data_IF_352575894508
#
_entry.id   IF_352575894508
#
_cell.length_a   1.000
_cell.length_b   1.000
_cell.length_c   1.000
_cell.angle_alpha   90.00
_cell.angle_beta   90.00
_cell.angle_gamma   90.00
#
_symmetry.space_group_name_H-M   'P 1'
#
loop_
_entity.id
_entity.type
_entity.pdbx_description
1 polymer ?
#
# COMPACT_ATOMS: atom_id res chain seq x y z
N UNK A 1 -16.33 -22.30 -3.15
CA UNK A 1 -16.32 -20.98 -3.33
C UNK A 1 -16.61 -20.95 -4.62
N UNK A 2 -17.16 -19.30 -5.19
CA UNK A 2 -17.47 -19.28 -6.50
C UNK A 2 -16.61 -19.34 -7.78
N UNK A 3 -16.99 -19.73 -8.95
CA UNK A 3 -16.34 -19.37 -10.12
C UNK A 3 -15.65 -18.48 -10.30
N UNK A 4 -15.87 -17.54 -9.79
CA UNK A 4 -15.17 -16.11 -9.83
C UNK A 4 -13.61 -16.40 -8.67
N UNK A 5 -13.90 -16.60 -7.96
CA UNK A 5 -12.66 -16.93 -6.33
C UNK A 5 -11.63 -18.05 -6.91
N UNK A 6 -11.84 -18.81 -8.15
CA UNK A 6 -10.95 -19.57 -8.48
C UNK A 6 -10.26 -19.09 -9.55
N UNK A 7 -10.47 -18.31 -10.60
CA UNK A 7 -9.81 -17.47 -11.52
C UNK A 7 -9.25 -16.33 -11.48
N UNK A 8 -8.90 -15.90 -10.19
CA UNK A 8 -8.17 -15.01 -9.39
C UNK A 8 -7.61 -15.48 -8.21
N UNK A 9 -7.22 -16.93 -7.66
CA UNK A 9 -6.72 -16.53 -6.82
C UNK A 9 -5.20 -16.37 -6.06
N UNK A 10 -4.49 -16.36 -6.15
CA UNK A 10 -3.63 -15.87 -6.15
C UNK A 10 -3.27 -14.40 -6.26
N UNK A 11 -3.76 -13.98 -7.13
CA UNK A 11 -3.82 -12.15 -7.22
C UNK A 11 -4.94 -11.50 -6.03
N UNK A 12 -6.23 -12.58 -5.89
CA UNK A 12 -6.68 -12.06 -4.47
C UNK A 12 -5.93 -11.95 -3.40
N UNK A 13 -4.64 -12.76 -3.00
CA UNK A 13 -4.53 -12.77 -1.76
C UNK A 13 -3.87 -11.13 -1.90
N UNK A 14 -2.63 -10.95 -2.93
CA UNK A 14 -2.35 -9.62 -3.26
C UNK A 14 -2.97 -8.38 -2.92
N UNK A 15 -4.22 -8.57 -4.02
CA UNK A 15 -5.37 -7.58 -3.59
C UNK A 15 -5.84 -7.21 -2.45
N UNK A 16 -6.60 -8.57 -1.57
CA UNK A 16 -7.16 -8.30 -0.38
C UNK A 16 -6.25 -7.54 0.41
N UNK A 17 -4.71 -7.36 0.43
CA UNK A 17 -3.81 -7.12 1.13
C UNK A 17 -3.81 -5.52 0.65
N UNK A 18 -3.75 -5.39 -0.09
CA UNK A 18 -3.56 -3.85 -1.05
C UNK A 18 -4.73 -2.92 -0.62
N UNK A 19 -6.22 -4.14 -0.67
CA UNK A 19 -7.76 -3.02 -0.32
C UNK A 19 -7.91 -2.79 0.86
N UNK A 20 -7.04 -3.46 1.83
CA UNK A 20 -7.51 -2.81 3.60
C UNK A 20 -5.83 -2.02 4.03
N UNK A 21 -5.05 -1.63 3.00
CA UNK A 21 -3.79 -1.15 3.14
C UNK A 21 -4.12 0.19 4.27
N UNK A 22 -3.77 0.63 4.80
CA UNK A 22 -3.94 2.00 5.73
C UNK A 22 -5.23 1.67 6.02
N UNK A 23 -6.53 1.06 6.48
CA UNK A 23 -7.72 0.72 7.01
C UNK A 23 -7.49 1.06 7.93
N UNK A 24 -6.90 0.58 8.76
CA UNK A 24 -7.28 0.57 10.73
C UNK A 24 -5.50 0.55 11.06
N UNK A 25 -4.92 1.49 11.27
CA UNK A 25 -3.45 2.03 11.32
C UNK A 25 -3.35 1.49 13.22
N UNK A 26 -1.89 0.66 13.56
CA UNK A 26 -1.52 0.82 15.27
C UNK A 26 -1.52 2.49 15.42
N UNK A 27 -2.05 2.28 16.79
CA UNK A 27 -2.83 1.03 17.12
C UNK A 27 -4.18 0.65 17.44
N UNK A 28 -4.96 0.83 16.36
CA UNK A 28 -6.10 0.03 15.70
C UNK A 28 -7.28 0.42 16.77
N UNK A 29 -6.89 1.42 17.03
CA UNK A 29 -7.75 2.30 17.85
C UNK A 29 -8.81 3.66 16.97
N UNK A 30 -10.18 3.57 16.85
CA UNK A 30 -10.53 4.76 15.78
C UNK A 30 -9.96 6.12 16.49
N UNK A 31 -9.84 6.46 17.96
CA UNK A 31 -9.36 7.62 18.31
C UNK A 31 -8.10 7.94 18.33
N UNK A 32 -7.18 7.52 17.75
CA UNK A 32 -5.87 7.65 17.28
C UNK A 32 -5.75 8.78 15.79
N UNK A 33 -4.60 9.57 16.16
CA UNK A 33 -4.39 10.24 15.63
C UNK A 33 -4.09 9.92 13.56
N UNK A 34 -3.50 8.98 13.74
CA UNK A 34 -3.47 8.36 12.51
C UNK A 34 -4.32 7.63 11.46
N UNK A 35 -5.82 7.27 12.55
CA UNK A 35 -7.06 6.78 11.88
C UNK A 35 -8.16 7.87 11.82
N UNK A 36 -7.60 8.92 12.09
CA UNK A 36 -8.60 10.49 11.54
C UNK A 36 -8.22 10.50 10.29
N UNK A 37 -6.89 10.01 9.53
CA UNK A 37 -7.09 10.55 7.87
C UNK A 37 -6.80 8.82 7.40
N UNK A 38 -7.86 8.72 6.87
CA UNK A 38 -7.75 7.40 6.44
C UNK A 38 -8.25 7.41 5.05
N UNK A 39 -7.66 6.28 4.04
CA UNK A 39 -7.89 6.05 2.61
C UNK A 39 -7.51 7.21 1.99
N UNK A 40 -6.10 7.41 2.01
CA UNK A 40 -5.76 7.99 0.65
C UNK A 40 -4.70 7.21 -0.68
N UNK A 41 -5.35 5.93 -0.78
CA UNK A 41 -4.73 5.69 -2.35
C UNK A 41 -6.08 5.10 -2.96
N UNK A 42 -5.90 5.38 -4.31
CA UNK A 42 -7.29 4.29 -4.82
C UNK A 42 -8.54 5.18 -4.57
N UNK A 43 -9.10 6.03 -4.05
CA UNK A 43 -9.98 6.71 -3.59
C UNK A 43 -10.38 7.60 -4.89
N UNK A 44 -11.46 7.23 -5.52
CA UNK A 44 -12.39 7.65 -6.52
C UNK A 44 -13.93 8.46 -6.11
N UNK A 45 -13.94 9.74 -5.62
CA UNK A 45 -14.67 10.67 -5.19
C UNK A 45 -15.56 11.04 -6.24
N UNK A 46 -17.14 11.24 -5.95
CA UNK A 46 -17.42 11.96 -6.67
C UNK A 46 -17.18 13.28 -7.48
N UNK A 47 -18.02 13.19 -9.05
CA UNK A 47 -17.09 14.75 -9.73
C UNK A 47 -17.42 15.82 -9.07
N UNK A 48 -18.57 15.94 -8.26
CA UNK A 48 -18.86 17.41 -7.59
C UNK A 48 -17.89 17.78 -6.58
N UNK A 49 -17.18 16.57 -5.63
CA UNK A 49 -16.12 16.83 -4.82
C UNK A 49 -14.79 17.34 -5.45
N UNK A 50 -14.99 16.36 -6.85
CA UNK A 50 -13.45 16.35 -7.12
C UNK A 50 -12.95 17.62 -7.49
N UNK A 51 -14.37 18.47 -8.56
CA UNK A 51 -14.32 19.74 -9.09
C UNK A 51 -13.68 20.40 -7.84
N UNK A 52 -14.24 20.53 -6.66
CA UNK A 52 -13.47 21.79 -5.51
C UNK A 52 -12.32 21.03 -4.94
N UNK A 53 -12.09 19.49 -4.85
CA UNK A 53 -10.67 19.13 -4.06
C UNK A 53 -9.21 18.95 -4.74
N UNK A 54 -9.83 18.69 -5.94
CA UNK A 54 -9.02 18.01 -6.78
C UNK A 54 -8.40 16.91 -6.76
N UNK A 55 -9.25 16.03 -5.72
CA UNK A 55 -9.24 14.22 -5.93
C UNK A 55 -9.67 13.60 -7.25
N UNK A 56 -9.22 12.58 -7.27
CA UNK A 56 -9.60 11.74 -8.34
C UNK A 56 -11.52 11.47 -8.81
N UNK A 57 -11.86 11.42 -9.58
CA UNK A 57 -12.96 10.76 -10.34
C UNK A 57 -12.87 9.54 -10.88
N UNK A 58 -11.76 9.21 -11.41
CA UNK A 58 -11.66 7.90 -11.77
C UNK A 58 -9.92 7.43 -11.92
N UNK A 59 -10.14 5.91 -11.99
CA UNK A 59 -8.57 5.08 -12.50
C UNK A 59 -8.64 5.11 -13.74
N UNK A 60 -7.58 5.07 -14.98
CA UNK A 60 -7.40 4.47 -15.92
C UNK A 60 -5.98 3.38 -16.37
N UNK A 61 -6.85 2.35 -16.64
CA UNK A 61 -5.78 1.38 -16.69
C UNK A 61 -5.15 0.99 -18.18
N UNK A 62 -4.10 1.27 -18.38
CA UNK A 62 -3.90 0.82 -19.82
C UNK A 62 -2.79 -0.63 -20.36
N UNK A 63 -2.81 -1.22 -20.52
CA UNK A 63 -1.86 -2.63 -20.96
C UNK A 63 -2.58 -3.30 -21.95
N UNK A 64 -1.43 -3.95 -22.41
CA UNK A 64 -1.04 -4.76 -23.85
C UNK A 64 -1.37 -6.05 -23.48
N UNK A 65 -1.73 -6.67 -24.37
CA UNK A 65 -2.40 -8.50 -24.12
C UNK A 65 -2.33 -9.06 -25.93
N UNK A 66 -2.06 -10.35 -25.55
CA UNK A 66 -1.85 -10.97 -26.33
C UNK A 66 -2.73 -12.56 -26.47
N UNK A 67 -3.91 -11.73 -26.74
CA UNK A 67 -5.25 -12.94 -26.65
C UNK A 67 -5.42 -14.20 -27.80
N UNK A 68 -5.43 -15.08 -27.09
CA UNK A 68 -5.53 -16.35 -28.50
C UNK A 68 -7.13 -16.13 -29.06
N UNK A 69 -7.37 -16.82 -30.21
CA UNK A 69 -8.67 -16.55 -30.64
C UNK A 69 -9.77 -17.25 -29.85
N UNK A 70 -10.77 -16.60 -29.91
CA UNK A 70 -12.31 -16.67 -29.21
C UNK A 70 -11.96 -16.50 -27.71
N UNK A 71 -10.57 -16.03 -27.05
CA UNK A 71 -10.70 -15.63 -25.65
C UNK A 71 -11.89 -14.18 -25.10
N UNK A 72 -11.86 -14.93 -24.44
CA UNK A 72 -12.56 -13.89 -23.37
C UNK A 72 -11.60 -12.80 -22.31
N UNK A 73 -12.35 -11.71 -22.18
CA UNK A 73 -12.06 -10.63 -20.58
C UNK A 73 -12.65 -11.26 -19.32
N UNK A 74 -11.93 -11.48 -18.34
CA UNK A 74 -13.33 -11.37 -17.13
C UNK A 74 -12.28 -10.43 -16.17
N UNK A 75 -13.47 -9.33 -15.70
CA UNK A 75 -12.56 -8.37 -14.89
C UNK A 75 -13.81 -8.28 -13.68
N UNK A 76 -13.07 -8.00 -12.84
CA UNK A 76 -13.31 -8.12 -11.49
C UNK A 76 -13.02 -6.02 -11.00
N UNK A 77 -13.57 -5.08 -10.66
CA UNK A 77 -13.51 -4.08 -10.34
C UNK A 77 -13.79 -4.54 -8.30
N UNK A 78 -12.71 -4.10 -7.30
CA UNK A 78 -13.14 -4.28 -6.00
C UNK A 78 -12.83 -2.98 -5.57
N UNK A 79 -13.64 -2.52 -4.47
CA UNK A 79 -13.25 -1.63 -3.86
C UNK A 79 -14.42 -1.97 -2.21
N UNK A 80 -13.67 -0.89 -1.28
CA UNK A 80 -14.30 -0.43 -0.14
C UNK A 80 -15.17 0.67 -0.37
N UNK A 81 -16.78 0.35 0.16
CA UNK A 81 -17.71 1.16 0.61
C UNK A 81 -18.03 2.00 1.72
N UNK A 82 -17.55 2.88 2.20
CA UNK A 82 -17.35 3.79 3.63
C UNK A 82 -18.87 3.50 4.20
N UNK A 83 -18.81 2.70 5.33
CA UNK A 83 -20.47 2.60 6.01
C UNK A 83 -19.92 3.69 7.36
N UNK A 84 -20.97 4.20 7.51
CA UNK A 84 -21.19 5.04 8.95
C UNK A 84 -21.82 4.39 9.90
N UNK A 85 -20.83 3.86 10.97
CA UNK A 85 -21.35 3.70 12.45
C UNK A 85 -21.65 4.75 13.39
N UNK A 86 -23.06 4.91 13.81
CA UNK A 86 -23.12 5.68 15.03
C UNK A 86 -23.31 4.54 15.63
N UNK A 87 -23.12 5.24 16.99
CA UNK A 87 -23.55 4.39 18.24
C UNK A 87 -24.28 5.53 19.36
N UNK A 88 -25.69 5.00 19.70
CA UNK A 88 -26.79 5.26 20.56
C UNK A 88 -26.82 4.47 21.76
N UNK A 89 -27.13 5.40 22.76
CA UNK A 89 -26.86 4.87 24.40
C UNK A 89 -28.77 4.79 24.21
N UNK A 90 -28.90 3.98 25.28
CA UNK A 90 -30.51 3.55 25.58
C UNK A 90 -30.93 5.02 27.11
N UNK A 91 -31.94 5.60 26.98
CA UNK A 91 -32.48 6.68 27.97
C UNK A 91 -33.43 5.60 28.73
N UNK A 92 -33.69 6.12 30.39
CA UNK A 92 -34.77 5.81 31.27
C UNK A 92 -36.04 4.86 30.51
N UNK A 93 -36.34 6.08 29.57
CA UNK A 93 -37.76 5.99 29.12
C UNK A 93 -37.57 4.86 27.68
N UNK A 94 -36.38 4.15 27.30
CA UNK A 94 -36.12 3.02 26.26
C UNK A 94 -36.08 3.27 24.77
N UNK A 95 -36.27 5.12 24.33
CA UNK A 95 -35.61 5.61 23.74
C UNK A 95 -34.06 5.49 23.51
N UNK A 96 -33.33 5.91 22.26
CA UNK A 96 -32.08 6.00 21.91
C UNK A 96 -31.40 7.31 21.59
N UNK A 97 -30.26 7.56 21.84
CA UNK A 97 -29.84 8.84 22.22
C UNK A 97 -28.08 9.17 21.23
N UNK A 98 -27.49 9.46 20.43
CA UNK A 98 -26.43 9.33 19.99
C UNK A 98 -25.57 9.62 21.07
N UNK A 99 -24.55 8.95 20.92
CA UNK A 99 -23.23 9.54 21.55
C UNK A 99 -22.15 9.06 21.33
N UNK A 100 -21.21 9.38 21.68
CA UNK A 100 -19.81 9.68 21.30
C UNK A 100 -19.40 8.13 21.96
N UNK A 101 -19.36 7.76 22.61
CA UNK A 101 -18.44 6.39 23.46
C UNK A 101 -19.99 5.83 24.22
N UNK A 102 -19.80 4.30 23.83
CA UNK A 102 -20.67 3.27 24.98
C UNK A 102 -19.80 2.17 25.11
N UNK A 103 -19.73 1.92 26.71
CA UNK A 103 -18.44 1.50 27.33
C UNK A 103 -19.49 0.01 27.33
N UNK A 104 -18.80 -1.32 27.27
CA UNK A 104 -19.07 -2.38 27.47
C UNK A 104 -18.24 -3.08 28.08
N UNK A 105 -18.57 -4.11 28.42
CA UNK A 105 -17.95 -5.35 29.41
C UNK A 105 -16.26 -5.39 28.24
N UNK A 106 -16.43 -5.76 26.77
CA UNK A 106 -15.57 -6.61 26.24
C UNK A 106 -14.79 -5.39 25.78
N UNK A 107 -15.41 -4.33 25.05
CA UNK A 107 -14.66 -3.26 24.35
C UNK A 107 -15.99 -1.95 24.49
N UNK A 108 -15.14 -0.82 23.65
CA UNK A 108 -15.69 0.66 23.45
C UNK A 108 -16.66 0.82 22.55
N UNK A 109 -17.20 1.20 21.92
CA UNK A 109 -17.64 1.32 20.93
C UNK A 109 -18.17 2.32 20.67
N UNK A 110 -17.47 3.00 19.33
CA UNK A 110 -17.32 4.80 18.98
C UNK A 110 -17.70 4.69 17.56
N UNK A 111 -18.35 6.05 17.36
CA UNK A 111 -18.70 6.38 15.88
C UNK A 111 -17.65 6.14 14.82
N UNK A 112 -17.60 5.41 13.81
CA UNK A 112 -16.50 4.98 13.02
C UNK A 112 -17.04 5.10 11.89
N UNK A 113 -16.09 5.21 10.35
CA UNK A 113 -16.68 4.83 8.88
C UNK A 113 -15.92 3.48 8.85
N UNK A 114 -16.60 2.56 8.37
CA UNK A 114 -16.31 0.91 8.33
C UNK A 114 -16.04 0.90 7.09
N UNK A 115 -15.62 -0.14 6.28
CA UNK A 115 -15.05 -0.58 4.95
C UNK A 115 -15.82 -1.94 4.78
N UNK A 116 -16.66 -1.88 3.62
CA UNK A 116 -17.74 -2.63 3.18
C UNK A 116 -16.98 -3.09 1.80
N UNK A 117 -16.84 -4.06 1.69
CA UNK A 117 -16.08 -4.89 0.25
C UNK A 117 -17.46 -4.80 -0.85
N UNK A 118 -17.26 -4.37 -1.81
CA UNK A 118 -18.25 -4.04 -3.49
C UNK A 118 -17.10 -4.54 -4.21
N UNK A 119 -18.32 -5.49 -5.18
CA UNK A 119 -17.51 -5.97 -6.37
C UNK A 119 -18.19 -5.77 -7.74
N UNK A 120 -17.75 -5.42 -8.26
CA UNK A 120 -18.52 -5.21 -9.62
C UNK A 120 -17.57 -6.02 -10.98
N UNK A 121 -18.30 -7.32 -11.87
CA UNK A 121 -18.09 -8.60 -12.84
C UNK A 121 -18.09 -8.26 -13.74
N UNK A 122 -17.32 -8.23 -14.82
CA UNK A 122 -17.29 -8.45 -16.30
C UNK A 122 -16.97 -9.54 -16.96
N UNK A 123 -17.59 -9.50 -18.01
CA UNK A 123 -17.37 -10.89 -18.84
C UNK A 123 -17.31 -10.21 -20.32
N UNK A 124 -16.55 -10.41 -21.29
CA UNK A 124 -16.62 -10.01 -22.41
C UNK A 124 -15.90 -10.85 -23.54
N UNK A 125 -16.16 -11.01 -24.37
CA UNK A 125 -15.30 -11.88 -25.66
C UNK A 125 -14.56 -10.65 -26.34
N UNK A 126 -12.98 -10.97 -26.40
CA UNK A 126 -12.22 -10.22 -27.00
C UNK A 126 -12.83 -9.96 -28.11
N UNK A 127 -13.51 -10.13 -29.26
CA UNK A 127 -13.67 -10.20 -30.86
C UNK A 127 -14.77 -8.75 -30.44
N UNK A 128 -15.83 -9.02 -29.79
CA UNK A 128 -16.84 -8.21 -29.33
C UNK A 128 -15.92 -6.64 -28.51
N UNK A 129 -15.43 -6.22 -27.77
CA UNK A 129 -14.45 -5.32 -26.85
C UNK A 129 -13.47 -4.71 -28.28
N UNK A 130 -12.86 -5.71 -29.31
CA UNK A 130 -12.51 -4.73 -30.63
C UNK A 130 -12.97 -3.96 -31.48
N UNK A 131 -14.49 -4.42 -31.18
CA UNK A 131 -15.39 -4.26 -32.08
C UNK A 131 -16.13 -2.77 -31.64
N UNK A 132 -16.61 -2.68 -30.41
CA UNK A 132 -17.24 -1.89 -29.89
C UNK A 132 -16.62 -1.63 -28.24
N UNK A 133 -16.81 -0.35 -27.50
CA UNK A 133 -16.43 -0.02 -26.37
C UNK A 133 -17.84 -0.74 -25.50
N UNK A 134 -17.25 -1.63 -24.33
CA UNK A 134 -18.18 -2.29 -23.48
C UNK A 134 -18.64 -1.16 -22.02
N UNK A 135 -19.47 -0.77 -22.32
CA UNK A 135 -19.66 0.24 -20.76
C UNK A 135 -20.67 -0.39 -19.79
N UNK A 136 -20.51 -0.60 -18.79
CA UNK A 136 -20.78 -1.39 -17.60
C UNK A 136 -20.98 -0.31 -16.29
N UNK A 137 -22.01 0.07 -16.33
CA UNK A 137 -22.93 1.23 -15.32
C UNK A 137 -23.30 0.08 -13.81
N UNK A 138 -22.85 0.46 -13.02
CA UNK A 138 -23.25 0.03 -11.55
C UNK A 138 -23.86 0.63 -10.43
N UNK A 139 -24.53 0.42 -9.34
CA UNK A 139 -25.19 0.97 -8.44
C UNK A 139 -25.13 0.41 -7.14
N UNK A 140 -24.78 0.72 -6.09
CA UNK A 140 -24.53 -0.15 -4.53
C UNK A 140 -25.84 0.85 -3.99
N UNK A 141 -26.42 0.10 -3.57
CA UNK A 141 -27.81 1.07 -3.15
C UNK A 141 -27.83 1.56 -1.37
N UNK A 142 -28.56 2.40 -1.24
CA UNK A 142 -28.53 2.78 0.42
C UNK A 142 -28.90 1.75 1.22
N UNK A 143 -28.17 1.73 2.00
CA UNK A 143 -28.89 0.19 3.37
C UNK A 143 -28.81 1.19 5.35
N UNK A 144 -29.70 1.00 5.57
CA UNK A 144 -29.51 1.03 6.82
C UNK A 144 -29.74 -0.19 7.45
N UNK A 145 -28.85 -0.23 8.76
CA UNK A 145 -29.08 -1.45 9.61
C UNK A 145 -28.81 -1.02 11.44
N UNK A 146 -29.35 -1.59 12.32
CA UNK A 146 -29.64 -1.40 13.80
C UNK A 146 -29.62 -2.58 14.02
N UNK A 147 -28.04 -2.68 15.12
CA UNK A 147 -27.36 -4.02 16.03
C UNK A 147 -27.86 -3.42 17.31
N UNK A 148 -28.80 -3.79 18.35
CA UNK A 148 -28.93 -3.75 19.61
C UNK A 148 -27.97 -4.35 20.50
N UNK A 149 -27.18 -3.53 21.70
CA UNK A 149 -26.09 -4.14 22.31
C UNK A 149 -26.19 -3.94 23.60
N UNK A 150 -25.90 -5.15 24.33
CA UNK A 150 -26.36 -5.52 26.00
C UNK A 150 -25.11 -4.64 26.96
N UNK A 151 -25.54 -4.51 27.70
CA UNK A 151 -24.76 -4.50 28.67
C UNK A 151 -24.10 -5.61 29.79
N UNK A 152 -23.21 -5.40 30.52
CA UNK A 152 -22.81 -6.66 31.72
C UNK A 152 -23.90 -7.04 32.41
N UNK A 153 -24.91 -6.67 32.62
CA UNK A 153 -26.24 -7.11 33.38
C UNK A 153 -27.20 -7.45 32.59
N UNK A 154 -26.77 -7.56 31.03
CA UNK A 154 -27.68 -8.38 29.90
C UNK A 154 -28.64 -7.58 29.32
N UNK A 155 -29.00 -6.49 29.94
CA UNK A 155 -29.96 -6.00 29.25
C UNK A 155 -29.19 -4.64 28.32
N UNK A 156 -30.32 -4.09 27.68
CA UNK A 156 -29.57 -3.37 26.29
C UNK A 156 -29.64 -2.01 27.01
N UNK A 157 -27.67 -1.81 26.81
CA UNK A 157 -27.47 -0.45 26.95
C UNK A 157 -27.18 0.48 25.79
N UNK A 158 -27.39 0.16 24.42
CA UNK A 158 -27.47 0.79 23.72
C UNK A 158 -28.05 -0.02 22.05
N UNK A 159 -27.53 1.01 20.94
CA UNK A 159 -27.33 -0.15 19.74
C UNK A 159 -26.26 1.11 18.76
N UNK A 160 -25.99 -0.25 18.38
CA UNK A 160 -25.03 0.48 16.91
C UNK A 160 -26.11 0.60 15.55
N UNK A 161 -25.79 1.63 14.72
CA UNK A 161 -26.74 1.97 13.55
C UNK A 161 -25.45 2.22 12.33
N UNK A 162 -25.94 1.35 11.42
CA UNK A 162 -24.83 1.43 10.05
C UNK A 162 -25.50 1.90 9.29
N UNK A 163 -25.15 2.89 8.59
CA UNK A 163 -25.75 3.87 6.89
C UNK A 163 -24.65 3.27 6.08
N UNK A 164 -25.02 3.16 4.86
CA UNK A 164 -24.40 2.69 3.93
C UNK A 164 -25.05 4.00 2.51
N UNK A 165 -24.26 4.68 1.84
CA UNK A 165 -25.13 5.89 0.78
C UNK A 165 -25.04 5.16 -0.43
N UNK A 166 -26.15 5.17 -1.36
CA UNK A 166 -26.12 5.02 -2.29
C UNK A 166 -24.49 5.63 -3.27
N UNK A 167 -24.12 4.51 -3.74
CA UNK A 167 -23.06 4.72 -4.58
C UNK A 167 -23.06 4.80 -6.53
N UNK A 168 -23.02 5.57 -7.03
CA UNK A 168 -23.07 4.95 -8.42
C UNK A 168 -21.52 5.30 -9.04
N UNK A 169 -21.73 4.80 -9.98
CA UNK A 169 -20.34 3.99 -10.99
C UNK A 169 -20.72 3.51 -12.14
N UNK A 170 -19.24 3.54 -13.43
CA UNK A 170 -19.13 2.79 -14.28
C UNK A 170 -17.61 2.53 -14.99
N UNK A 171 -17.55 1.08 -15.28
CA UNK A 171 -16.52 0.21 -15.73
C UNK A 171 -16.36 0.64 -17.51
N UNK A 172 -15.77 1.38 -17.80
CA UNK A 172 -15.58 1.00 -19.58
C UNK A 172 -14.49 0.60 -19.58
N UNK A 173 -14.49 -0.40 -20.77
CA UNK A 173 -13.16 -0.96 -21.30
C UNK A 173 -13.53 -1.02 -22.93
N UNK A 174 -11.97 -0.84 -23.50
CA UNK A 174 -11.86 -0.76 -24.81
C UNK A 174 -10.72 -1.61 -25.26
N UNK A 175 -10.98 -2.20 -26.46
CA UNK A 175 -9.55 -2.71 -26.99
C UNK A 175 -9.25 -2.31 -28.27
N UNK A 176 -7.91 -1.73 -28.87
CA UNK A 176 -7.39 -1.16 -30.15
C UNK A 176 -6.30 -2.48 -30.58
N UNK A 177 -6.32 -2.79 -31.59
CA UNK A 177 -5.14 -3.18 -32.55
C UNK A 177 -4.20 -2.90 -32.67
N UNK A 178 -3.10 -2.99 -32.26
CA UNK A 178 -1.60 -1.55 -32.47
C UNK A 178 -0.93 -2.37 -34.10
N UNK A 179 -0.29 -1.51 -34.24
CA UNK A 179 0.08 -1.69 -35.81
C UNK A 179 1.42 -2.23 -35.57
N UNK A 180 1.72 -3.25 -36.24
CA UNK A 180 3.48 -4.15 -36.02
C UNK A 180 2.81 -6.02 -36.59
N UNK A 181 4.06 -6.42 -36.77
CA UNK A 181 4.38 -8.15 -36.71
C UNK A 181 3.43 -8.98 -35.40
N UNK A 182 2.89 -8.40 -34.45
CA UNK A 182 2.27 -9.31 -33.69
C UNK A 182 1.16 -9.14 -33.61
N UNK A 183 0.20 -9.62 -32.91
CA UNK A 183 -1.37 -9.94 -32.98
C UNK A 183 -1.69 -9.31 -31.32
N UNK A 184 -1.18 -7.40 -31.41
CA UNK A 184 -1.31 -7.25 -29.69
C UNK A 184 -2.40 -5.98 -29.51
N UNK A 185 -3.38 -6.43 -28.47
CA UNK A 185 -4.58 -4.72 -28.39
C UNK A 185 -3.67 -4.64 -27.37
N UNK A 186 -4.24 -2.79 -26.98
CA UNK A 186 -3.88 -2.33 -26.05
C UNK A 186 -5.17 -2.16 -25.49
N UNK A 187 -5.43 -3.09 -24.67
CA UNK A 187 -6.29 -2.75 -23.27
C UNK A 187 -6.47 -1.52 -22.59
N UNK A 188 -7.97 -0.87 -22.86
CA UNK A 188 -7.66 0.66 -21.97
C UNK A 188 -9.16 0.18 -20.83
N UNK A 189 -8.97 -0.16 -19.75
CA UNK A 189 -10.11 -0.22 -18.61
C UNK A 189 -9.84 1.21 -17.54
N UNK A 190 -11.28 1.61 -17.39
CA UNK A 190 -11.79 2.85 -16.57
C UNK A 190 -12.86 2.76 -16.32
N UNK A 191 -12.18 3.05 -14.34
CA UNK A 191 -13.56 2.68 -13.39
C UNK A 191 -13.66 4.14 -13.26
N UNK A 192 -14.94 5.08 -12.87
CA UNK A 192 -15.46 6.06 -12.93
C UNK A 192 -16.48 5.98 -11.72
N UNK A 193 -16.36 7.07 -10.83
CA UNK A 193 -17.51 7.69 -9.84
C UNK A 193 -18.19 8.23 -10.56
N UNK A 194 -19.85 8.19 -11.14
CA UNK A 194 -20.45 8.97 -11.73
C UNK A 194 -21.61 9.68 -10.93
N UNK A 195 -21.39 9.40 -9.37
CA UNK A 195 -22.55 9.99 -8.28
C UNK A 195 -22.76 11.11 -8.32
N UNK A 196 -23.65 12.26 -7.84
CA UNK A 196 -23.97 13.40 -7.86
C UNK A 196 -23.97 13.96 -6.83
N UNK A 197 -23.16 13.07 -5.46
CA UNK A 197 -23.70 13.57 -4.30
C UNK A 197 -22.79 14.82 -3.75
N UNK A 198 -23.67 15.46 -2.93
CA UNK A 198 -23.13 16.88 -2.67
C UNK A 198 -22.39 17.14 -1.29
N UNK A 199 -21.02 17.15 -1.40
CA UNK A 199 -20.28 17.19 -0.03
C UNK A 199 -19.59 18.47 0.31
N UNK A 200 -19.73 19.24 0.94
CA UNK A 200 -18.66 19.95 1.21
C UNK A 200 -17.14 19.80 2.49
N UNK A 201 -17.13 18.68 2.96
CA UNK A 201 -16.06 18.42 3.41
C UNK A 201 -15.72 16.96 3.01
N UNK A 202 -14.25 16.44 2.97
CA UNK A 202 -13.84 14.65 2.47
C UNK A 202 -14.75 13.51 3.57
N UNK A 203 -15.02 13.99 4.73
CA UNK A 203 -15.63 12.96 5.44
C UNK A 203 -17.35 12.97 4.73
N UNK A 204 -17.74 13.67 4.41
CA UNK A 204 -18.71 13.79 3.69
C UNK A 204 -19.14 12.99 2.17
N UNK A 205 -17.83 13.19 1.62
CA UNK A 205 -17.66 12.43 0.37
C UNK A 205 -17.71 11.43 0.23
N UNK A 206 -16.58 11.02 0.91
CA UNK A 206 -16.45 9.29 1.10
C UNK A 206 -17.43 8.47 1.09
N UNK A 207 -18.72 8.61 2.00
CA UNK A 207 -19.80 7.48 1.79
C UNK A 207 -20.52 7.08 0.21
N UNK A 208 -19.95 8.21 -0.49
CA UNK A 208 -20.19 8.15 -1.63
C UNK A 208 -18.68 7.62 -2.49
N UNK A 209 -17.75 7.23 -2.15
CA UNK A 209 -16.44 7.14 -3.30
C UNK A 209 -16.28 5.75 -2.95
N UNK A 210 -15.60 5.11 -4.20
CA UNK A 210 -14.82 4.18 -4.25
C UNK A 210 -13.72 4.29 -3.29
N UNK A 211 -13.68 3.48 -2.51
CA UNK A 211 -11.88 3.28 -1.41
C UNK A 211 -11.36 2.12 -2.12
N UNK A 212 -9.72 2.57 -1.88
CA UNK A 212 -8.85 1.54 -2.52
C UNK A 212 -9.36 0.86 -3.25
N UNK A 213 -9.87 1.64 -4.80
CA UNK A 213 -10.16 0.92 -5.60
C UNK A 213 -9.35 0.53 -6.60
N UNK A 214 -9.26 -1.29 -7.08
CA UNK A 214 -8.22 -1.95 -8.28
C UNK A 214 -8.96 -2.78 -8.72
N UNK A 215 -8.36 -3.17 -9.94
CA UNK A 215 -9.02 -3.74 -11.71
C UNK A 215 -8.33 -4.98 -11.60
N UNK A 216 -9.08 -6.21 -11.09
CA UNK A 216 -8.17 -7.22 -11.70
C UNK A 216 -8.93 -7.85 -12.94
N UNK A 217 -7.91 -8.13 -13.73
CA UNK A 217 -8.33 -8.74 -15.11
C UNK A 217 -7.43 -9.61 -15.81
N UNK A 218 -8.37 -10.99 -16.43
CA UNK A 218 -7.83 -12.31 -16.48
C UNK A 218 -8.28 -12.41 -18.16
N UNK A 219 -7.49 -13.48 -18.72
CA UNK A 219 -7.47 -13.51 -19.68
C UNK A 219 -7.69 -15.06 -19.93
N UNK A 220 -8.90 -16.22 -20.51
CA UNK A 220 -8.64 -16.95 -20.86
C UNK A 220 -8.00 -17.76 -21.98
N UNK A 221 -7.68 -17.11 -22.71
CA UNK A 221 -6.62 -17.52 -23.32
C UNK A 221 -5.42 -16.44 -23.69
N UNK A 222 -4.34 -16.35 -23.36
CA UNK A 222 -3.59 -15.76 -24.16
C UNK A 222 -2.75 -14.61 -22.84
N UNK A 223 -2.07 -13.63 -23.10
CA UNK A 223 -1.16 -13.16 -22.32
C UNK A 223 -1.25 -11.97 -22.43
N UNK A 224 -1.13 -10.88 -20.94
CA UNK A 224 -0.92 -9.82 -20.80
C UNK A 224 1.06 -9.81 -21.28
N UNK A 225 1.12 -8.20 -21.47
CA UNK A 225 3.09 -8.13 -21.27
C UNK A 225 2.99 -7.26 -19.96
N UNK A 226 3.86 -7.45 -19.64
CA UNK A 226 4.39 -6.81 -18.33
C UNK A 226 4.61 -5.24 -18.73
N UNK A 227 4.33 -4.22 -17.52
CA UNK A 227 4.70 -2.61 -17.76
C UNK A 227 5.76 -2.12 -17.01
N UNK A 228 6.54 -3.36 -16.27
CA UNK A 228 7.98 -3.12 -15.63
C UNK A 228 9.32 -3.74 -16.27
N UNK A 229 8.52 -4.63 -17.12
CA UNK A 229 9.95 -5.32 -17.32
C UNK A 229 8.79 -5.90 -18.94
N UNK A 230 8.63 -5.11 -19.82
CA UNK A 230 8.34 -5.27 -21.24
C UNK A 230 9.51 -6.03 -22.49
N UNK A 231 9.15 -6.79 -23.19
CA UNK A 231 9.74 -7.45 -24.04
C UNK A 231 10.12 -6.12 -24.65
N UNK A 232 11.66 -5.96 -25.57
CA UNK A 232 12.46 -5.27 -26.87
C UNK A 232 10.68 -4.86 -27.44
N UNK A 233 10.88 -5.25 -27.98
CA UNK A 233 9.42 -5.47 -29.35
C UNK A 233 8.28 -4.13 -28.97
N UNK A 234 7.62 -4.47 -27.45
CA UNK A 234 7.18 -3.97 -26.47
C UNK A 234 7.10 -2.51 -26.05
N UNK A 235 8.27 -2.37 -25.86
CA UNK A 235 8.87 -1.41 -24.64
C UNK A 235 8.56 0.11 -25.53
N UNK A 236 8.24 0.31 -26.75
CA UNK A 236 7.34 1.52 -27.05
C UNK A 236 6.06 1.49 -26.99
N UNK A 237 5.46 0.94 -27.48
CA UNK A 237 4.37 0.76 -26.79
C UNK A 237 3.84 0.49 -25.61
N UNK A 238 4.38 -0.26 -24.53
CA UNK A 238 4.23 0.32 -23.19
C UNK A 238 4.63 2.07 -22.61
N UNK A 239 5.45 2.16 -22.87
CA UNK A 239 5.89 3.31 -22.44
C UNK A 239 4.64 4.72 -23.12
N UNK A 240 4.22 4.41 -23.87
CA UNK A 240 2.62 5.38 -24.32
C UNK A 240 1.40 4.94 -23.64
N UNK A 241 1.52 3.63 -23.49
CA UNK A 241 0.80 3.33 -22.39
C UNK A 241 0.37 4.45 -20.87
N UNK A 242 -1.11 4.88 -21.06
CA UNK A 242 -1.46 6.03 -19.60
C UNK A 242 -2.10 5.22 -18.46
N UNK A 243 -1.46 5.29 -17.92
CA UNK A 243 -1.63 4.81 -16.06
C UNK A 243 -2.09 6.04 -15.53
N UNK A 244 -3.43 6.15 -14.73
CA UNK A 244 -3.81 7.22 -14.06
C UNK A 244 -4.42 6.67 -12.79
N UNK A 245 -3.71 7.20 -11.72
CA UNK A 245 -3.68 6.54 -10.43
C UNK A 245 -4.29 5.18 -10.26
N UNK A 246 -3.48 4.42 -10.79
CA UNK A 246 -3.29 2.80 -10.66
C UNK A 246 -1.97 2.54 -11.38
N UNK A 247 -1.91 1.48 -10.83
CA UNK A 247 -0.34 1.01 -11.42
C UNK A 247 -0.47 -0.68 -11.35
N UNK A 248 -1.04 -1.04 -13.06
CA UNK A 248 -0.74 -2.48 -13.06
C UNK A 248 0.30 -3.46 -13.34
N UNK A 249 0.55 -4.86 -12.44
CA UNK A 249 0.78 -5.41 -12.55
C UNK A 249 0.64 -7.25 -12.90
N UNK A 250 1.42 -7.93 -13.68
CA UNK A 250 1.18 -9.15 -13.84
C UNK A 250 0.78 -9.71 -12.21
N UNK A 251 0.27 -11.04 -12.28
CA UNK A 251 -0.70 -11.53 -10.92
C UNK A 251 -1.18 -12.80 -11.40
N UNK A 252 -0.67 -13.52 -12.60
CA UNK A 252 -0.84 -14.85 -12.60
C UNK A 252 -0.33 -15.97 -11.49
N UNK A 253 -0.46 -17.38 -11.01
CA UNK A 253 -0.42 -18.11 -10.64
C UNK A 253 0.78 -18.54 -10.97
N UNK A 254 2.27 -19.12 -10.28
CA UNK A 254 3.39 -19.39 -10.86
C UNK A 254 4.24 -18.75 -12.12
N UNK A 255 4.14 -17.31 -11.89
CA UNK A 255 4.49 -16.23 -12.93
C UNK A 255 3.88 -16.64 -14.25
N UNK A 256 2.22 -16.77 -14.63
CA UNK A 256 1.38 -16.51 -15.59
C UNK A 256 1.36 -15.48 -15.67
N UNK A 257 1.60 -14.62 -16.86
CA UNK A 257 1.02 -13.44 -16.90
C UNK A 257 -0.78 -13.52 -17.81
N UNK A 258 -1.59 -14.65 -17.55
CA UNK A 258 -2.85 -14.21 -18.03
C UNK A 258 -3.15 -13.58 -17.06
N UNK A 259 -3.13 -12.87 -15.78
CA UNK A 259 -3.89 -11.98 -14.82
C UNK A 259 -3.70 -10.71 -14.51
N UNK A 260 -4.22 -9.54 -14.19
CA UNK A 260 -2.98 -8.72 -14.24
C UNK A 260 -4.41 -8.13 -12.95
N UNK A 261 -3.37 -7.42 -12.01
CA UNK A 261 -3.83 -6.55 -10.63
C UNK A 261 -3.70 -4.84 -10.94
N UNK A 262 -4.64 -3.94 -11.26
CA UNK A 262 -4.23 -2.96 -11.27
C UNK A 262 -4.55 -2.30 -9.92
N UNK A 263 -3.59 -1.81 -9.39
CA UNK A 263 -3.47 -1.43 -7.39
C UNK A 263 -3.19 0.26 -7.79
N UNK A 264 -3.90 0.68 -6.54
CA UNK A 264 -3.90 2.31 -6.43
C UNK A 264 -2.45 2.54 -5.78
N UNK A 265 -1.41 1.41 -5.40
CA UNK A 265 0.00 1.28 -5.07
C UNK A 265 0.86 0.66 -5.91
N UNK A 266 1.71 1.14 -5.84
CA UNK A 266 2.93 0.43 -6.97
C UNK A 266 3.49 -1.11 -6.16
N UNK A 267 3.34 -1.86 -6.89
CA UNK A 267 3.57 -3.34 -7.24
C UNK A 267 4.87 -3.41 -8.00
N UNK A 268 5.33 -4.85 -7.55
CA UNK A 268 5.99 -5.11 -8.49
C UNK A 268 4.74 -6.86 -9.23
N UNK A 269 5.40 -6.78 -10.45
CA UNK A 269 5.18 -8.40 -10.78
C UNK A 269 5.20 -9.82 -10.04
N UNK A 270 4.27 -9.82 -10.07
CA UNK A 270 3.89 -11.01 -9.31
C UNK A 270 4.01 -11.28 -7.91
N UNK A 271 3.06 -10.13 -7.32
CA UNK A 271 3.25 -9.85 -5.58
C UNK A 271 2.99 -10.72 -4.88
N UNK A 272 4.24 -10.72 -3.64
CA UNK A 272 3.87 -12.07 -3.23
C UNK A 272 3.71 -11.72 -1.50
N UNK A 273 2.17 -12.14 -1.03
CA UNK A 273 2.36 -12.29 0.70
C UNK A 273 3.49 -13.02 0.76
N UNK A 274 3.70 -12.39 2.21
CA UNK A 274 5.02 -13.10 3.33
C UNK A 274 4.41 -14.49 3.46
N UNK A 275 4.57 -15.84 3.08
CA UNK A 275 4.42 -17.14 3.97
C UNK A 275 4.66 -17.34 5.32
N UNK A 276 5.10 -16.63 5.99
CA UNK A 276 5.25 -15.90 7.19
C UNK A 276 3.90 -15.17 8.33
N UNK A 277 3.43 -14.74 7.12
CA UNK A 277 2.63 -13.40 8.18
C UNK A 277 1.33 -14.76 8.46
N UNK A 278 1.13 -14.08 10.18
CA UNK A 278 0.10 -14.92 10.41
C UNK A 278 -1.18 -14.54 10.18
N UNK A 279 -1.62 -13.04 9.59
CA UNK A 279 -2.59 -12.64 9.08
C UNK A 279 -2.53 -11.14 8.97
N UNK A 280 -3.57 -10.31 8.43
CA UNK A 280 -4.31 -9.26 8.02
C UNK A 280 -3.45 -8.46 9.31
N UNK A 281 -2.27 -7.56 9.50
CA UNK A 281 -2.12 -6.50 10.49
C UNK A 281 -2.07 -5.11 9.44
N UNK A 282 -2.81 -5.28 8.36
CA UNK A 282 -3.27 -4.17 7.84
C UNK A 282 -1.96 -2.98 7.60
N UNK A 283 -0.37 -3.42 7.37
CA UNK A 283 0.11 -3.03 7.09
C UNK A 283 1.46 -3.93 6.24
N UNK A 284 1.06 -4.24 6.04
CA UNK A 284 1.57 -5.82 4.80
C UNK A 284 3.09 -5.74 4.55
N UNK A 285 4.01 -5.07 5.02
CA UNK A 285 5.45 -4.57 4.51
C UNK A 285 6.45 -4.90 5.44
N UNK A 286 6.37 -5.72 6.27
CA UNK A 286 8.00 -6.55 6.80
C UNK A 286 7.79 -5.78 8.14
N UNK A 287 6.79 -5.59 8.77
CA UNK A 287 7.00 -5.08 10.28
C UNK A 287 6.20 -5.67 10.90
N UNK A 288 5.66 -6.74 10.92
CA UNK A 288 5.07 -8.22 11.47
C UNK A 288 5.21 -8.37 12.92
N UNK A 289 6.38 -8.49 12.67
CA UNK A 289 7.11 -9.00 14.46
C UNK A 289 6.91 -7.59 15.40
N UNK A 290 7.31 -6.34 15.20
CA UNK A 290 6.91 -5.70 15.72
C UNK A 290 5.47 -4.83 16.10
N UNK A 291 4.44 -5.11 15.04
CA UNK A 291 3.25 -4.69 14.95
C UNK A 291 2.64 -5.58 16.22
N UNK A 292 3.06 -6.96 15.85
CA UNK A 292 2.64 -8.33 17.15
C UNK A 292 3.05 -7.51 18.31
N UNK A 293 4.18 -7.39 18.70
CA UNK A 293 5.02 -6.87 19.87
C UNK A 293 4.05 -5.67 20.37
N UNK A 294 3.98 -4.61 19.44
CA UNK A 294 3.52 -3.54 20.22
C UNK A 294 1.82 -3.47 20.55
N UNK A 295 0.92 -4.54 19.88
CA UNK A 295 -0.19 -4.96 19.85
C UNK A 295 -0.32 -5.78 20.99
N UNK A 296 0.46 -6.37 21.08
CA UNK A 296 0.31 -6.95 22.66
C UNK A 296 0.71 -6.58 23.92
N UNK A 297 1.47 -5.35 24.09
CA UNK A 297 1.76 -4.16 24.99
C UNK A 297 0.76 -3.04 24.97
N UNK A 298 -0.11 -3.37 24.03
CA UNK A 298 -1.29 -1.75 24.74
C UNK A 298 -2.21 -2.17 25.94
N UNK A 299 -2.55 -1.66 26.65
CA UNK A 299 -3.39 -1.77 28.30
C UNK A 299 -4.57 -2.35 27.73
N UNK A 300 -5.44 -2.68 28.48
CA UNK A 300 -6.25 -3.41 28.51
C UNK A 300 -7.66 -2.92 28.37
N UNK A 301 -7.25 -1.18 28.43
CA UNK A 301 -8.11 -0.13 27.97
C UNK A 301 -8.33 0.13 26.63
N UNK A 302 -6.68 0.10 26.34
CA UNK A 302 -6.57 0.87 24.43
C UNK A 302 -7.03 -1.06 24.01
N UNK A 303 -6.73 -2.29 24.17
CA UNK A 303 -6.98 -3.34 23.69
C UNK A 303 -8.66 -3.10 23.28
N UNK A 304 -9.34 -2.69 24.31
CA UNK A 304 -11.06 -2.76 24.80
C UNK A 304 -11.71 -1.83 23.53
N UNK A 305 -10.85 -0.35 23.40
CA UNK A 305 -10.92 0.70 22.66
C UNK A 305 -10.61 -0.02 21.08
N UNK A 306 -9.85 -0.77 20.81
CA UNK A 306 -9.44 -1.25 19.87
C UNK A 306 -10.60 -2.51 18.70
N UNK A 307 -10.55 -3.72 20.21
CA UNK A 307 -11.83 -4.25 20.06
C UNK A 307 -13.02 -3.62 19.22
N UNK A 308 -13.58 -2.34 20.29
CA UNK A 308 -14.64 -1.89 19.68
C UNK A 308 -14.91 -0.48 18.46
N UNK A 309 -13.28 -0.50 17.64
CA UNK A 309 -13.36 0.33 16.45
C UNK A 309 -13.79 -0.81 14.98
N UNK A 310 -13.86 -2.01 15.34
CA UNK A 310 -14.96 -2.76 14.45
C UNK A 310 -13.63 -3.86 14.21
N UNK A 311 -14.91 -5.13 13.72
CA UNK A 311 -14.69 -7.20 13.81
C UNK A 311 -13.00 -7.19 13.60
N UNK A 312 -12.52 -5.95 12.36
CA UNK A 312 -10.58 -6.24 11.64
C UNK A 312 -10.00 -5.99 12.43
N UNK A 313 -10.38 -4.54 13.68
CA UNK A 313 -9.17 -4.24 14.52
C UNK A 313 -9.14 -5.35 15.64
N UNK A 314 -10.29 -5.86 16.29
CA UNK A 314 -11.10 -6.64 16.91
C UNK A 314 -10.15 -8.11 17.00
N UNK A 315 -9.96 -8.62 15.65
CA UNK A 315 -9.57 -9.60 15.13
C UNK A 315 -8.08 -9.68 14.83
N UNK A 316 -7.22 -8.39 14.92
CA UNK A 316 -5.66 -8.07 14.97
C UNK A 316 -5.63 -7.97 16.48
N UNK A 317 -6.23 -7.16 17.71
CA UNK A 317 -6.01 -7.81 19.02
C UNK A 317 -6.06 -8.99 19.42
N UNK A 318 -7.34 -10.24 18.83
CA UNK A 318 -6.88 -11.19 19.36
C UNK A 318 -5.69 -12.56 18.87
N UNK A 319 -5.85 -11.86 17.42
CA UNK A 319 -4.35 -12.80 16.99
C UNK A 319 -2.83 -12.48 17.60
N UNK A 320 -2.82 -10.76 18.03
CA UNK A 320 -1.65 -10.33 18.70
C UNK A 320 -1.62 -11.79 20.21
N UNK A 321 -3.07 -11.46 21.12
CA UNK A 321 -2.95 -11.60 22.33
C UNK A 321 -2.95 -13.36 22.43
N UNK A 322 -3.23 -14.78 21.32
CA UNK A 322 -3.31 -15.66 20.88
C UNK A 322 -2.07 -16.08 20.48
N UNK A 323 -1.20 -15.46 19.82
CA UNK A 323 -0.11 -15.60 19.29
C UNK A 323 0.58 -16.68 19.81
N UNK A 324 1.06 -18.14 19.64
CA UNK A 324 1.69 -18.60 19.86
C UNK A 324 3.26 -18.46 19.55
N UNK A 325 4.30 -18.81 20.81
CA UNK A 325 5.41 -19.10 20.79
C UNK A 325 6.18 -19.17 19.37
N UNK A 326 5.71 -19.95 18.80
CA UNK A 326 6.42 -20.89 17.40
C UNK A 326 6.25 -20.03 16.28
N UNK A 327 5.23 -19.37 16.22
CA UNK A 327 4.51 -18.42 15.17
C UNK A 327 5.55 -16.93 15.35
N UNK A 328 5.97 -16.53 16.58
CA UNK A 328 6.50 -14.91 16.81
C UNK A 328 7.90 -15.48 16.39
N UNK A 329 8.62 -17.06 16.48
CA UNK A 329 10.07 -16.62 16.23
C UNK A 329 9.88 -17.26 15.17
N UNK A 330 9.00 -17.64 14.25
CA UNK A 330 9.17 -17.56 12.82
C UNK A 330 9.31 -15.76 12.17
N UNK A 331 8.90 -15.15 12.98
CA UNK A 331 8.32 -13.52 12.51
C UNK A 331 9.86 -12.73 12.93
N UNK A 332 10.95 -13.48 13.54
CA UNK A 332 12.06 -13.24 14.09
C UNK A 332 12.49 -13.31 12.93
N UNK A 333 13.14 -11.83 12.47
CA UNK A 333 14.71 -12.00 12.14
C UNK A 333 14.15 -12.33 10.51
N UNK A 334 12.77 -12.31 9.68
CA UNK A 334 12.17 -12.07 8.81
C UNK A 334 12.03 -10.66 7.96
N UNK A 335 13.20 -10.15 7.78
CA UNK A 335 13.39 -8.86 7.06
C UNK A 335 13.97 -9.78 5.83
N UNK A 336 12.86 -9.37 5.05
CA UNK A 336 13.47 -10.02 3.37
C UNK A 336 14.60 -8.80 2.87
N UNK A 337 14.79 -7.92 3.37
CA UNK A 337 15.93 -7.34 2.48
C UNK A 337 17.44 -7.79 3.18
N UNK A 338 17.39 -8.36 4.37
CA UNK A 338 18.62 -8.80 4.47
C UNK A 338 18.54 -10.42 3.79
N UNK A 339 17.65 -11.11 4.28
CA UNK A 339 17.58 -12.16 2.95
C UNK A 339 18.07 -12.49 2.43
N UNK A 340 17.61 -11.77 1.03
CA UNK A 340 18.54 -11.67 -0.51
C UNK A 340 19.66 -11.51 -0.36
N UNK A 341 20.36 -10.71 0.52
CA UNK A 341 22.03 -10.86 1.27
C UNK A 341 22.62 -12.22 1.60
N UNK A 342 21.59 -12.69 2.74
CA UNK A 342 22.37 -13.60 3.30
C UNK A 342 22.17 -15.24 3.16
N UNK A 343 21.81 -15.79 1.96
CA UNK A 343 21.36 -16.84 1.72
C UNK A 343 22.80 -17.98 2.28
N UNK A 344 21.89 -18.97 2.53
CA UNK A 344 22.31 -20.01 3.52
C UNK A 344 23.56 -20.41 3.35
N UNK A 345 24.36 -20.11 4.06
CA UNK A 345 26.26 -20.54 4.48
C UNK A 345 25.74 -21.99 4.93
N UNK A 346 26.19 -23.14 4.25
CA UNK A 346 25.97 -24.25 4.83
C UNK A 346 27.77 -24.36 5.17
N UNK A 347 28.10 -24.28 6.47
CA UNK A 347 29.29 -24.03 7.70
C UNK A 347 28.97 -23.72 8.74
N UNK A 348 29.48 -24.78 9.99
CA UNK A 348 29.11 -24.17 11.52
C UNK A 348 30.36 -23.22 11.50
N UNK A 349 30.01 -21.61 11.52
CA UNK A 349 31.16 -21.05 11.64
C UNK A 349 31.63 -20.66 13.15
N UNK A 350 32.66 -20.83 13.61
CA UNK A 350 32.94 -20.66 15.02
C UNK A 350 32.31 -19.26 15.21
N UNK A 351 31.67 -19.24 16.18
CA UNK A 351 30.97 -17.22 16.64
C UNK A 351 32.24 -16.61 17.10
N UNK A 352 32.49 -15.66 16.45
CA UNK A 352 33.47 -15.19 16.89
C UNK A 352 33.29 -14.09 18.17
N UNK A 353 34.87 -14.28 19.16
CA UNK A 353 34.36 -13.72 20.43
C UNK A 353 33.76 -12.14 20.66
N UNK A 354 33.93 -11.61 19.25
CA UNK A 354 33.70 -10.29 19.08
C UNK A 354 32.69 -10.04 18.15
N UNK A 355 31.66 -9.99 18.09
CA UNK A 355 30.55 -10.23 16.80
C UNK A 355 30.45 -9.39 15.65
N UNK A 356 30.84 -9.67 14.68
CA UNK A 356 31.07 -9.02 13.02
C UNK A 356 30.24 -7.66 13.16
N UNK A 357 29.11 -7.32 13.83
CA UNK A 357 28.44 -5.73 14.01
C UNK A 357 29.18 -4.79 15.03
N UNK A 358 30.07 -5.70 15.53
CA UNK A 358 30.59 -4.60 16.94
C UNK A 358 31.73 -3.46 16.05
N UNK A 359 31.32 -2.21 16.35
CA UNK A 359 32.08 -1.10 15.57
C UNK A 359 33.22 -1.09 16.23
N UNK A 360 33.76 -2.25 17.10
CA UNK A 360 35.18 -1.48 17.25
C UNK A 360 35.83 -2.81 16.77
N UNK A 361 35.29 -3.83 16.19
CA UNK A 361 36.06 -4.86 15.30
C UNK A 361 37.16 -4.47 14.21
N UNK A 362 36.84 -3.47 13.26
CA UNK A 362 37.70 -3.15 12.51
C UNK A 362 38.21 -1.68 12.97
N UNK A 363 39.72 -1.87 13.48
CA UNK A 363 40.06 -0.39 13.42
C UNK A 363 40.71 -0.03 12.30
N UNK A 364 40.49 -0.44 10.82
CA UNK A 364 41.08 -0.15 9.82
C UNK A 364 40.47 1.16 9.16
N UNK A 365 39.01 1.44 9.79
CA UNK A 365 37.98 2.74 8.88
C UNK A 365 37.71 3.41 9.92
N UNK A 366 38.00 4.83 9.26
CA UNK A 366 37.53 5.85 11.00
C UNK A 366 36.67 7.02 9.89
N UNK A 367 35.14 6.44 9.99
CA UNK A 367 34.51 7.40 9.62
C UNK A 367 34.41 9.28 9.42
N UNK A 368 35.15 9.37 10.67
CA UNK A 368 35.59 10.98 10.61
C UNK A 368 36.96 11.42 10.52
N UNK A 369 37.66 10.35 10.14
CA UNK A 369 38.85 10.59 8.93
C UNK A 369 39.06 10.07 7.66
N UNK A 370 38.19 9.19 7.45
CA UNK A 370 38.42 8.36 6.26
C UNK A 370 37.80 9.38 4.83
N UNK A 371 38.57 9.62 3.54
CA UNK A 371 38.54 10.42 2.75
C UNK A 371 38.10 9.50 1.30
N UNK A 372 37.36 9.83 1.13
CA UNK A 372 37.26 8.94 -0.94
C UNK A 372 37.47 10.11 -2.44
N UNK A 373 37.62 10.02 -3.24
CA UNK A 373 37.59 10.23 -4.10
C UNK A 373 36.56 10.33 -4.68
N UNK A 374 36.09 11.95 -5.13
CA UNK A 374 34.76 12.34 -5.75
C UNK A 374 35.41 13.33 -7.10
N UNK A 375 34.82 12.53 -8.44
CA UNK A 375 35.62 13.11 -9.53
C UNK A 375 37.10 13.29 -9.24
N UNK A 376 38.01 14.21 -9.09
CA UNK A 376 39.48 14.40 -8.90
C UNK A 376 39.55 15.15 -7.85
N UNK A 377 38.84 15.15 -6.40
CA UNK A 377 39.04 15.71 -5.79
C UNK A 377 38.80 14.69 -4.42
N UNK A 378 39.55 15.23 -2.98
CA UNK A 378 39.61 14.30 -1.85
C UNK A 378 38.43 15.06 -1.28
N UNK A 379 37.46 14.16 -0.92
CA UNK A 379 36.15 14.57 -0.10
C UNK A 379 36.46 13.56 1.03
N UNK A 380 35.82 14.49 2.43
CA UNK A 380 35.78 13.86 3.61
C UNK A 380 34.80 14.55 5.01
N UNK A 381 34.69 14.35 5.53
CA UNK A 381 34.14 15.04 6.85
C UNK A 381 34.55 16.68 7.00
N UNK A 382 33.25 16.97 6.85
CA UNK A 382 33.22 18.45 6.69
C UNK A 382 33.34 19.38 5.02
N UNK A 383 33.91 18.17 4.16
CA UNK A 383 33.29 18.78 2.45
C UNK A 383 32.04 19.05 2.25
N UNK A 384 32.20 20.10 1.10
CA UNK A 384 31.06 20.49 0.70
C UNK A 384 30.81 20.05 -0.42
N UNK A 385 29.68 19.16 -0.87
CA UNK A 385 29.27 18.37 -2.07
C UNK A 385 27.89 19.12 -2.94
N UNK A 386 27.72 18.91 -4.17
CA UNK A 386 26.35 19.25 -4.93
C UNK A 386 25.84 17.31 -4.94
N UNK A 387 24.98 17.04 -4.76
CA UNK A 387 23.80 15.79 -4.76
C UNK A 387 23.78 15.54 -6.29
N UNK A 388 24.05 14.55 -6.58
CA UNK A 388 23.51 14.04 -8.31
C UNK A 388 22.94 12.76 -8.19
N UNK A 389 22.17 12.27 -7.67
CA UNK A 389 21.54 11.13 -7.30
C UNK A 389 21.04 10.54 -9.09
N UNK A 390 20.66 9.33 -8.84
CA UNK A 390 20.26 8.95 -10.11
C UNK A 390 20.84 8.41 -11.55
N UNK A 391 22.09 7.41 -10.72
CA UNK A 391 23.38 7.30 -12.01
C UNK A 391 22.77 5.45 -11.72
N UNK A 392 22.15 4.95 -10.77
CA UNK A 392 21.69 4.04 -11.12
C UNK A 392 20.41 4.11 -9.84
N UNK A 393 19.28 3.50 -10.61
CA UNK A 393 18.10 3.77 -10.27
C UNK A 393 17.19 4.38 -9.00
N UNK A 394 16.45 5.41 -9.32
CA UNK A 394 16.18 6.45 -8.50
C UNK A 394 14.90 5.86 -7.61
N UNK A 395 15.10 6.47 -6.36
CA UNK A 395 13.99 7.10 -5.77
C UNK A 395 13.47 7.61 -5.96
N UNK A 396 11.40 7.84 -5.43
CA UNK A 396 11.39 9.38 -5.82
C UNK A 396 11.45 10.58 -5.34
N UNK A 397 12.71 10.38 -4.13
CA UNK A 397 13.24 11.32 -3.00
C UNK A 397 14.57 11.80 -3.68
N UNK A 398 15.15 11.22 -4.24
CA UNK A 398 16.35 11.67 -5.31
C UNK A 398 15.81 12.86 -6.19
N UNK A 399 14.83 13.18 -6.31
CA UNK A 399 14.17 14.28 -7.51
C UNK A 399 14.63 15.46 -6.52
N UNK A 400 13.57 15.73 -5.04
CA UNK A 400 14.04 16.86 -4.67
C UNK A 400 15.18 16.81 -3.88
N UNK A 401 16.21 16.12 -4.25
CA UNK A 401 17.67 16.46 -3.87
C UNK A 401 18.49 16.54 -5.27
N UNK A 402 18.27 16.57 -6.53
CA UNK A 402 19.18 16.56 -7.38
C UNK A 402 19.62 18.01 -7.27
N UNK A 403 20.69 18.74 -7.41
CA UNK A 403 21.50 19.78 -7.67
C UNK A 403 21.75 20.32 -6.40
N UNK A 404 20.82 19.87 -5.06
CA UNK A 404 21.06 20.83 -4.13
C UNK A 404 22.51 20.32 -3.37
N UNK A 405 22.86 21.51 -2.49
CA UNK A 405 24.25 21.42 -2.20
C UNK A 405 24.18 20.75 -0.73
N UNK A 406 25.21 20.00 0.12
CA UNK A 406 25.33 19.56 1.49
C UNK A 406 26.30 19.56 2.14
N UNK A 407 26.73 19.25 3.04
CA UNK A 407 27.85 19.00 3.83
C UNK A 407 27.94 17.35 3.67
N UNK A 408 29.28 17.05 4.09
CA UNK A 408 29.65 15.94 4.25
C UNK A 408 30.04 15.12 5.89
N UNK A 409 29.13 14.52 6.28
CA UNK A 409 29.41 14.48 8.05
C UNK A 409 30.46 13.08 8.38
N UNK A 410 30.01 12.08 7.42
CA UNK A 410 31.45 11.27 7.50
C UNK A 410 31.37 10.35 6.33
N UNK A 411 32.36 9.68 5.97
CA UNK A 411 32.25 8.41 5.34
C UNK A 411 33.12 7.28 5.49
N UNK A 412 32.11 6.27 5.08
CA UNK A 412 31.46 5.28 5.47
C UNK A 412 31.90 3.78 4.30
N UNK A 413 32.25 3.06 4.90
CA UNK A 413 32.65 1.53 4.56
C UNK A 413 31.29 0.61 4.48
N UNK A 414 30.80 -0.09 3.52
CA UNK A 414 29.96 -1.27 4.09
C UNK A 414 31.03 -2.87 3.62
N UNK A 415 30.05 -3.36 4.25
CA UNK A 415 30.80 -5.31 4.08
C UNK A 415 31.18 -5.69 2.68
N UNK A 416 30.71 -5.22 1.72
CA UNK A 416 31.30 -5.67 -0.01
C UNK A 416 32.58 -4.63 -0.40
N UNK A 417 32.96 -3.28 0.69
CA UNK A 417 34.10 -2.88 0.21
C UNK A 417 33.44 -2.24 -1.03
N UNK A 418 32.30 -1.48 -0.51
CA UNK A 418 31.35 -0.10 -1.26
C UNK A 418 31.92 1.50 -0.05
N UNK A 419 31.92 2.32 -0.42
CA UNK A 419 32.04 3.54 0.21
C UNK A 419 31.40 4.90 -0.06
N UNK A 420 30.19 4.95 0.99
CA UNK A 420 29.24 5.73 1.09
C UNK A 420 29.56 6.81 1.70
N UNK A 421 29.46 8.56 1.19
CA UNK A 421 29.26 9.44 1.77
C UNK A 421 28.05 9.85 2.89
N UNK A 422 27.77 9.95 3.70
CA UNK A 422 26.72 10.63 4.78
C UNK A 422 26.64 11.83 4.50
N UNK A 423 25.69 12.47 4.75
CA UNK A 423 25.93 14.12 3.98
C UNK A 423 24.13 14.71 4.95
N UNK A 424 24.45 15.79 5.32
CA UNK A 424 23.16 16.88 5.52
C UNK A 424 23.04 17.71 4.52
N UNK A 425 21.41 17.79 4.21
CA UNK A 425 21.33 18.84 3.04
C UNK A 425 21.61 19.97 3.22
N UNK A 426 21.68 21.62 2.87
CA UNK A 426 21.84 22.26 3.39
C UNK A 426 20.19 22.92 3.19
N UNK A 427 19.70 24.19 3.92
CA UNK A 427 18.41 24.64 4.54
C UNK A 427 17.34 23.95 4.42
N UNK A 428 17.59 22.18 4.76
CA UNK A 428 16.68 21.37 5.11
C UNK A 428 16.72 21.62 7.01
N UNK A 429 15.28 22.12 7.26
CA UNK A 429 15.10 22.57 8.52
C UNK A 429 15.04 21.00 9.46
N UNK A 430 15.04 19.90 9.15
CA UNK A 430 15.76 18.97 10.10
C UNK A 430 16.97 18.56 9.80
N UNK A 431 18.02 19.21 9.56
CA UNK A 431 19.07 18.92 9.08
C UNK A 431 20.26 19.07 10.28
N UNK A 432 20.26 19.54 11.46
CA UNK A 432 20.28 19.62 12.98
C UNK A 432 20.21 18.35 13.61
N UNK A 433 18.76 18.46 13.54
CA UNK A 433 18.48 17.23 14.50
C UNK A 433 18.62 15.85 13.60
N UNK A 434 18.77 15.66 12.59
CA UNK A 434 19.76 14.75 11.87
C UNK A 434 21.05 14.34 12.35
N UNK A 435 21.92 15.08 12.74
CA UNK A 435 23.22 15.49 13.16
C UNK A 435 23.19 14.79 14.60
N UNK A 436 22.44 15.58 14.98
CA UNK A 436 22.13 15.02 16.77
C UNK A 436 22.04 13.81 16.87
N UNK A 437 21.08 13.21 15.96
CA UNK A 437 20.98 11.66 16.31
C UNK A 437 21.54 10.88 15.79
N UNK A 438 22.81 11.37 14.74
CA UNK A 438 23.40 10.71 13.70
C UNK A 438 22.53 10.00 12.50
N UNK A 439 21.51 10.35 11.83
CA UNK A 439 20.86 10.36 10.56
C UNK A 439 21.06 11.14 9.60
N UNK A 440 21.77 10.54 8.95
CA UNK A 440 22.55 11.00 7.14
C UNK A 440 21.48 10.41 5.96
N UNK A 441 21.65 11.42 5.04
CA UNK A 441 21.42 10.41 3.98
C UNK A 441 22.96 10.16 3.15
N UNK A 442 22.61 8.83 2.35
CA UNK A 442 23.81 8.49 2.33
C UNK A 442 24.04 8.11 0.53
N UNK A 443 25.01 8.55 -0.02
CA UNK A 443 25.06 8.50 -1.69
C UNK A 443 26.93 7.71 -1.74
N UNK A 444 26.78 7.44 -2.81
CA UNK A 444 28.25 6.73 -3.64
C UNK A 444 28.79 8.20 -4.39
N UNK A 445 30.57 7.66 -4.31
CA UNK A 445 31.32 8.96 -4.51
C UNK A 445 30.69 9.18 -5.82
N UNK A 446 29.70 8.88 -6.68
CA UNK A 446 29.89 8.75 -8.25
C UNK A 446 28.63 9.69 -8.57
N UNK A 447 28.06 9.55 -7.49
CA UNK A 447 26.54 10.35 -6.93
C UNK A 447 26.61 11.86 -6.62
N UNK A 448 28.15 12.27 -6.49
CA UNK A 448 28.28 13.37 -6.02
C UNK A 448 28.88 13.94 -6.62
N UNK A 449 29.51 15.70 -6.76
CA UNK A 449 30.20 16.63 -7.58
C UNK A 449 30.67 17.58 -6.00
N UNK A 450 32.09 17.47 -6.26
CA UNK A 450 32.63 18.46 -5.27
C UNK A 450 32.16 19.77 -5.52
N UNK A 451 31.98 20.72 -4.36
CA UNK A 451 31.01 22.09 -4.55
C UNK A 451 32.18 22.48 -4.08
N UNK A 452 32.95 23.23 -5.29
CA UNK A 452 34.20 24.29 -5.24
C UNK A 452 33.56 25.61 -4.68
N UNK A 453 34.63 25.87 -3.83
CA UNK A 453 34.02 26.95 -2.85
C UNK A 453 34.39 28.33 -4.34
N UNK A 454 33.22 28.60 -3.72
CA UNK A 454 32.56 30.01 -5.01
C UNK A 454 34.02 31.44 -4.34
#
# INVERSE_FOLDING_TARGET
MTAAAERFATARQAADAVLFEGYVLYPYRASSAKNRMRWQFGVLVPPVWASASGEPVLQRTEILMEPRADAALHGELRFLHAQRRTVERILIDGEFEPTDELQLPDRVLVPWDEGVEERVEVSVDIAALTAEDVVLPFTVPATEDSEVVNGADGFPAGRVVRRRERLEGVLRLSAEELPGPYRVLRLTAVAENTGSALASRREEALPHALVSAHLMLRLTAGYFVSMTDPPEWAKAAVAECRNENTWPVLAGDDGAANVVLSSPIILEDHPRIAPESPGALYDATEIDEILALRTAALTDEEKRQARGTDDRAAAVIDLADSMPPEVMERLHGAVRALREVTGPQDSPAEVPETPWWDPGADASVDPARDRVMVGDTWVAAGSRVVLQPGRRRTDAQDLFLQGRSAQVEAVLHDVDGGVHLAVTVDGDPGAEIRREQGRFLYFQPDELAPLEDA
#
